data_IF_413894537454
#
_entry.id   IF_413894537454
#
_cell.length_a   1.000
_cell.length_b   1.000
_cell.length_c   1.000
_cell.angle_alpha   90.00
_cell.angle_beta   90.00
_cell.angle_gamma   90.00
#
_symmetry.space_group_name_H-M   'P 1'
#
loop_
_entity.id
_entity.type
_entity.pdbx_description
1 polymer ?
#
# COMPACT_ATOMS: atom_id res chain seq x y z
N UNK A 1 -22.15 30.62 57.89
CA UNK A 1 -21.10 29.33 57.43
C UNK A 1 -21.87 28.50 56.16
N UNK A 2 -20.95 28.55 55.28
CA UNK A 2 -20.78 27.98 53.67
C UNK A 2 -21.28 26.98 53.71
N UNK A 3 -21.77 25.85 54.11
CA UNK A 3 -21.68 24.39 53.58
C UNK A 3 -20.88 23.98 52.16
N UNK A 4 -19.97 23.72 51.80
CA UNK A 4 -19.24 23.06 50.61
C UNK A 4 -19.68 21.63 50.76
N UNK A 5 -20.69 21.69 49.47
CA UNK A 5 -21.33 20.12 48.23
C UNK A 5 -20.50 19.51 48.00
N UNK A 6 -19.54 18.50 48.66
CA UNK A 6 -18.25 17.73 47.87
C UNK A 6 -19.40 16.85 47.23
N UNK A 7 -19.30 16.73 45.54
CA UNK A 7 -20.06 15.77 44.42
C UNK A 7 -18.78 14.66 44.88
N UNK A 8 -19.52 13.36 45.07
CA UNK A 8 -18.76 12.18 44.63
C UNK A 8 -18.16 12.41 43.24
N UNK A 9 -16.63 12.41 43.48
CA UNK A 9 -16.07 11.31 41.77
C UNK A 9 -16.46 10.09 41.68
N UNK A 10 -16.99 9.82 40.55
CA UNK A 10 -17.19 8.77 40.38
C UNK A 10 -16.32 8.27 39.47
N UNK A 11 -15.20 7.20 40.19
CA UNK A 11 -14.23 6.57 39.44
C UNK A 11 -15.51 5.46 38.81
N UNK A 12 -15.33 5.74 37.44
CA UNK A 12 -15.37 4.55 36.99
C UNK A 12 -14.57 3.49 36.81
N UNK A 13 -14.82 2.67 37.63
CA UNK A 13 -13.69 1.35 37.61
C UNK A 13 -14.11 0.61 36.17
N UNK A 14 -12.72 0.23 35.21
CA UNK A 14 -12.85 -0.71 34.21
C UNK A 14 -12.82 -1.76 34.75
N UNK A 15 -13.93 -2.54 34.00
CA UNK A 15 -14.41 -3.63 33.66
C UNK A 15 -13.46 -4.68 33.60
N UNK A 16 -13.13 -5.46 34.59
CA UNK A 16 -12.00 -6.72 34.44
C UNK A 16 -12.22 -7.29 33.10
N UNK A 17 -11.09 -7.70 32.21
CA UNK A 17 -11.15 -8.13 31.11
C UNK A 17 -11.52 -7.58 29.37
N UNK A 18 -11.54 -6.18 29.54
CA UNK A 18 -11.72 -5.04 28.32
C UNK A 18 -10.13 -4.58 28.30
N UNK A 19 -10.05 -5.00 26.87
CA UNK A 19 -8.60 -4.34 26.49
C UNK A 19 -9.07 -3.24 25.50
N UNK A 20 -8.16 -2.71 25.68
CA UNK A 20 -7.85 -0.77 25.05
C UNK A 20 -6.86 -1.01 24.42
N UNK A 21 -6.54 -0.63 23.06
CA UNK A 21 -5.65 -0.31 22.32
C UNK A 21 -5.07 1.28 22.19
N UNK A 22 -3.88 1.46 22.40
CA UNK A 22 -3.52 2.65 22.69
C UNK A 22 -2.14 2.84 21.45
N UNK A 23 -2.78 3.20 20.35
CA UNK A 23 -1.94 3.42 19.16
C UNK A 23 -0.86 4.85 19.64
N UNK A 24 0.20 4.51 18.88
CA UNK A 24 0.58 5.68 18.30
C UNK A 24 0.30 6.39 16.90
N UNK A 25 0.24 7.82 16.53
CA UNK A 25 0.20 8.34 15.44
C UNK A 25 1.06 9.42 15.14
N UNK A 26 2.29 9.40 15.43
CA UNK A 26 3.75 10.51 15.58
C UNK A 26 3.79 10.60 14.28
N UNK A 27 4.25 8.89 13.47
CA UNK A 27 5.41 9.40 12.31
C UNK A 27 4.36 9.07 11.11
N UNK A 28 3.77 9.52 10.27
CA UNK A 28 3.47 9.55 9.65
C UNK A 28 3.71 8.78 8.05
N UNK A 29 3.79 8.02 7.88
CA UNK A 29 4.64 6.97 6.56
C UNK A 29 3.86 7.11 5.20
N UNK A 30 2.55 7.28 5.00
CA UNK A 30 1.97 7.26 4.12
C UNK A 30 0.40 8.17 4.01
N UNK A 31 -0.07 9.38 3.24
CA UNK A 31 -1.50 9.49 3.03
C UNK A 31 -1.87 9.18 1.35
N UNK A 32 -3.19 8.78 2.11
CA UNK A 32 -4.22 8.85 0.45
C UNK A 32 -5.41 9.42 0.96
N UNK A 33 -5.71 9.60 -0.59
CA UNK A 33 -6.99 10.69 -0.81
C UNK A 33 -8.04 9.84 -1.19
N UNK A 34 -9.07 9.78 -0.66
CA UNK A 34 -10.27 9.39 -1.10
C UNK A 34 -11.66 10.21 -1.04
N UNK A 35 -11.71 11.34 -1.84
CA UNK A 35 -12.80 12.52 -2.05
C UNK A 35 -12.17 13.58 -0.88
N UNK A 36 -13.31 13.40 0.18
CA UNK A 36 -13.26 14.40 1.72
C UNK A 36 -12.47 13.76 2.40
N UNK A 37 -11.80 12.64 2.23
CA UNK A 37 -11.20 11.79 3.47
C UNK A 37 -9.55 12.00 2.79
N UNK A 38 -8.87 12.10 4.04
CA UNK A 38 -7.47 11.86 3.94
C UNK A 38 -7.20 10.70 5.00
N UNK A 39 -6.41 9.52 4.39
CA UNK A 39 -6.38 8.37 5.09
C UNK A 39 -4.98 8.50 5.39
N UNK A 40 -4.62 7.99 6.66
CA UNK A 40 -2.90 8.16 6.81
C UNK A 40 -2.43 7.00 7.66
N UNK A 41 -1.78 6.32 7.38
CA UNK A 41 -0.78 5.27 7.62
C UNK A 41 0.38 6.02 8.90
N UNK A 42 0.10 5.99 9.95
CA UNK A 42 0.85 6.39 11.03
C UNK A 42 1.35 5.30 12.00
N UNK A 43 2.63 5.23 12.33
CA UNK A 43 3.59 4.33 13.16
C UNK A 43 2.86 2.50 12.94
N UNK A 44 2.35 2.39 11.88
CA UNK A 44 1.35 1.07 11.66
C UNK A 44 0.06 0.94 11.81
N UNK A 45 -0.25 1.94 12.50
CA UNK A 45 -1.54 2.26 12.79
C UNK A 45 -2.76 3.25 11.51
N UNK A 46 -3.78 2.86 11.02
CA UNK A 46 -4.48 3.50 10.78
C UNK A 46 -5.38 4.95 11.28
N UNK A 47 -5.33 6.17 10.52
CA UNK A 47 -6.28 6.87 10.64
C UNK A 47 -6.86 7.65 9.52
N UNK A 48 -8.59 8.59 9.91
CA UNK A 48 -8.53 9.35 8.58
C UNK A 48 -9.39 10.76 9.43
N UNK A 49 -8.79 11.94 8.16
CA UNK A 49 -9.63 13.08 8.23
C UNK A 49 -10.20 13.25 7.54
N UNK A 50 -11.22 13.62 8.35
CA UNK A 50 -12.13 14.38 7.21
C UNK A 50 -11.88 15.91 6.56
N UNK A 51 -11.90 16.58 5.45
CA UNK A 51 -11.74 18.00 5.03
C UNK A 51 -12.79 18.41 5.72
N UNK A 52 -13.94 18.18 5.19
CA UNK A 52 -15.45 18.66 5.31
C UNK A 52 -16.10 19.26 6.72
N UNK A 53 -15.61 18.19 7.68
CA UNK A 53 -15.84 18.33 8.76
C UNK A 53 -14.91 18.20 10.28
N UNK A 54 -14.04 18.34 9.53
CA UNK A 54 -12.61 18.96 10.43
C UNK A 54 -12.32 17.30 11.17
N UNK A 55 -12.98 16.15 11.19
CA UNK A 55 -13.26 15.08 11.94
C UNK A 55 -11.75 13.78 11.75
N UNK A 56 -11.69 13.62 13.27
CA UNK A 56 -10.51 12.43 13.03
C UNK A 56 -10.95 11.03 13.83
N UNK A 57 -11.07 10.30 12.97
CA UNK A 57 -11.16 8.87 13.54
C UNK A 57 -10.06 7.52 13.29
N UNK A 58 -9.82 6.92 14.24
CA UNK A 58 -8.95 6.19 14.47
C UNK A 58 -9.59 4.83 14.15
N UNK A 59 -8.73 3.55 13.53
CA UNK A 59 -9.09 2.51 13.24
C UNK A 59 -7.93 1.18 14.34
N UNK A 60 -8.83 0.51 14.52
CA UNK A 60 -8.11 -0.75 15.61
C UNK A 60 -8.51 -2.31 15.09
N UNK A 61 -7.84 -2.82 15.20
CA UNK A 61 -8.35 -4.52 15.43
C UNK A 61 -9.62 -5.23 16.48
N UNK A 62 -9.42 -4.59 17.44
CA UNK A 62 -10.41 -4.39 18.51
C UNK A 62 -12.15 -4.49 17.81
N UNK A 63 -12.35 -3.52 17.18
CA UNK A 63 -13.65 -2.98 16.87
C UNK A 63 -13.76 -2.99 14.86
N UNK A 64 -12.89 -3.13 14.35
CA UNK A 64 -12.86 -2.59 12.64
C UNK A 64 -12.14 -3.55 11.27
N UNK A 65 -10.84 -3.50 12.21
CA UNK A 65 -9.75 -3.77 11.15
C UNK A 65 -9.51 -5.67 11.31
N UNK A 66 -9.36 -6.00 10.70
CA UNK A 66 -8.59 -8.09 10.56
C UNK A 66 -7.31 -7.94 11.19
N UNK A 67 -6.30 -7.22 11.11
CA UNK A 67 -4.86 -7.06 11.67
C UNK A 67 -4.37 -6.45 12.37
N UNK A 68 -3.30 -6.02 12.76
CA UNK A 68 -2.35 -5.57 14.21
C UNK A 68 -1.82 -4.28 13.27
N UNK A 69 -0.53 -4.76 12.40
CA UNK A 69 -0.22 -3.64 11.64
C UNK A 69 -0.21 -3.43 10.49
N UNK A 70 -0.72 -2.30 10.18
CA UNK A 70 -0.73 -1.74 8.61
C UNK A 70 0.56 -1.35 8.22
N UNK A 71 0.88 -2.13 7.00
CA UNK A 71 1.86 -1.70 5.92
C UNK A 71 2.25 -0.69 5.00
N UNK A 72 0.72 -0.95 4.32
CA UNK A 72 0.18 -0.33 2.87
C UNK A 72 -0.97 -0.22 3.26
N UNK A 73 -1.34 1.06 2.51
CA UNK A 73 -2.43 1.71 1.88
C UNK A 73 -2.56 2.18 0.70
N UNK A 74 -3.79 1.85 0.03
CA UNK A 74 -3.77 2.51 -1.27
C UNK A 74 -5.93 3.09 -1.67
N UNK A 75 -5.62 3.68 -2.30
CA UNK A 75 -7.21 3.93 -2.91
C UNK A 75 -7.93 3.76 -4.02
N UNK A 76 -8.63 2.94 -4.78
CA UNK A 76 -9.44 2.89 -5.87
C UNK A 76 -10.41 3.78 -6.05
N UNK A 77 -10.35 4.81 -6.56
CA UNK A 77 -11.70 6.01 -7.05
C UNK A 77 -12.35 5.00 -7.92
N UNK A 78 -12.30 4.26 -8.60
CA UNK A 78 -12.93 3.31 -9.38
C UNK A 78 -14.02 2.08 -8.75
N UNK A 79 -13.43 1.67 -7.46
CA UNK A 79 -14.22 0.29 -6.67
C UNK A 79 -14.37 1.16 -5.45
N UNK A 80 -14.23 2.42 -5.28
CA UNK A 80 -14.70 3.37 -4.02
C UNK A 80 -14.14 2.34 -2.65
N UNK A 81 -12.96 2.37 -2.60
CA UNK A 81 -12.40 1.51 -1.31
C UNK A 81 -11.12 1.85 -1.20
N UNK A 82 -10.69 1.77 -0.12
CA UNK A 82 -9.41 1.80 0.62
C UNK A 82 -8.81 -0.05 1.03
N UNK A 83 -7.72 -0.24 0.59
CA UNK A 83 -7.22 -1.98 0.57
C UNK A 83 -6.26 -0.93 1.74
N UNK A 84 -6.33 -1.93 2.88
CA UNK A 84 -5.37 -2.01 3.97
C UNK A 84 -4.04 -3.64 4.33
N UNK A 85 -2.99 -3.05 3.86
CA UNK A 85 -2.63 -4.43 3.96
C UNK A 85 -1.49 -4.29 4.63
N UNK A 86 -1.59 -5.64 5.60
CA UNK A 86 -0.67 -5.87 6.64
C UNK A 86 0.26 -6.51 7.01
N UNK A 87 1.39 -6.28 7.86
CA UNK A 87 2.56 -6.67 7.59
C UNK A 87 2.65 -8.74 7.77
N UNK A 88 1.64 -9.40 7.62
CA UNK A 88 1.23 -10.97 8.09
C UNK A 88 0.71 -10.79 6.52
N UNK A 89 0.55 -10.37 5.68
CA UNK A 89 0.09 -10.41 4.19
C UNK A 89 -1.51 -10.19 4.23
N UNK A 90 -1.96 -10.28 5.60
CA UNK A 90 -3.53 -10.21 5.57
C UNK A 90 -4.04 -8.97 5.26
N UNK A 91 -5.22 -8.57 4.14
CA UNK A 91 -5.60 -7.67 3.22
C UNK A 91 -7.05 -7.43 3.72
N UNK A 92 -7.63 -5.92 3.94
CA UNK A 92 -8.90 -5.14 4.45
C UNK A 92 -9.46 -4.33 3.06
N UNK A 93 -10.56 -4.96 2.60
CA UNK A 93 -11.17 -3.65 1.69
C UNK A 93 -12.28 -2.75 2.58
N UNK A 94 -11.81 -1.73 2.56
CA UNK A 94 -12.79 -0.85 3.33
C UNK A 94 -13.33 0.21 2.79
N UNK A 95 -14.87 -0.18 2.81
CA UNK A 95 -16.07 1.11 1.85
C UNK A 95 -15.94 2.36 2.08
N UNK A 96 -16.35 3.36 1.41
CA UNK A 96 -16.51 4.55 2.44
C UNK A 96 -17.36 4.84 3.39
N UNK A 97 -18.06 3.87 4.11
CA UNK A 97 -19.22 3.66 4.94
C UNK A 97 -18.18 3.39 6.12
N UNK A 98 -17.43 2.32 6.06
CA UNK A 98 -16.22 2.05 7.26
C UNK A 98 -16.56 0.40 7.07
N UNK A 99 -17.28 -0.19 6.27
CA UNK A 99 -17.29 -1.63 5.84
C UNK A 99 -16.17 -2.61 5.31
N UNK A 100 -15.42 -3.32 6.36
CA UNK A 100 -14.66 -3.62 6.03
C UNK A 100 -14.82 -5.12 5.16
N UNK A 101 -14.42 -5.60 4.58
CA UNK A 101 -14.08 -6.66 3.15
C UNK A 101 -12.61 -7.73 4.07
N UNK A 102 -12.52 -8.52 4.57
CA UNK A 102 -10.95 -8.99 4.86
C UNK A 102 -11.19 -10.76 3.59
N UNK A 103 -9.44 -10.50 3.51
CA UNK A 103 -9.16 -11.67 2.61
C UNK A 103 -8.03 -11.96 3.00
N UNK A 104 -7.95 -13.29 3.63
CA UNK A 104 -7.32 -13.77 4.56
C UNK A 104 -6.47 -14.67 4.00
N UNK A 105 -7.07 -15.40 2.71
CA UNK A 105 -6.08 -16.53 2.07
C UNK A 105 -4.81 -16.11 1.77
N UNK A 106 -4.37 -14.98 1.57
CA UNK A 106 -2.90 -14.94 1.18
C UNK A 106 -1.96 -14.70 2.55
N UNK A 107 -3.04 -14.60 4.05
CA UNK A 107 -1.94 -15.04 4.92
C UNK A 107 -2.01 -16.55 5.43
N UNK A 108 -2.77 -17.16 5.31
CA UNK A 108 -3.28 -18.35 5.77
C UNK A 108 -2.68 -19.38 4.25
N UNK A 109 -1.79 -18.69 3.52
CA UNK A 109 -1.17 -19.79 2.55
C UNK A 109 0.58 -19.81 3.12
N UNK A 110 0.58 -21.13 3.08
CA UNK A 110 1.99 -21.19 3.44
C UNK A 110 2.87 -21.38 2.36
N UNK A 111 4.20 -20.73 2.60
CA UNK A 111 5.22 -20.41 1.76
C UNK A 111 6.35 -20.21 2.73
N UNK A 112 7.74 -20.42 1.97
CA UNK A 112 8.79 -20.32 2.47
C UNK A 112 9.07 -18.65 3.22
N UNK A 113 8.60 -17.74 2.26
CA UNK A 113 8.99 -15.94 2.23
C UNK A 113 7.68 -15.49 1.73
N UNK A 114 6.89 -14.80 2.82
CA UNK A 114 5.86 -13.81 2.21
C UNK A 114 6.27 -12.64 2.65
N UNK A 115 6.66 -11.46 2.49
CA UNK A 115 6.60 -10.61 2.57
C UNK A 115 6.01 -9.39 1.65
N UNK A 116 5.06 -8.46 1.80
CA UNK A 116 4.48 -7.42 0.82
C UNK A 116 5.91 -5.99 0.88
N UNK A 117 5.98 -5.97 -0.15
CA UNK A 117 7.26 -4.83 -0.10
C UNK A 117 6.22 -3.49 -0.89
N UNK A 118 5.33 -3.99 -1.48
CA UNK A 118 4.88 -2.65 -2.17
C UNK A 118 3.35 -2.80 -2.90
N UNK A 119 2.61 -1.73 -2.63
CA UNK A 119 1.15 -1.74 -3.07
C UNK A 119 0.82 -0.74 -4.55
N UNK A 120 0.72 -0.81 -5.27
CA UNK A 120 -0.05 -0.18 -6.80
C UNK A 120 -1.40 -0.42 -6.99
N UNK A 121 -2.22 0.66 -7.21
CA UNK A 121 -3.66 0.13 -7.25
C UNK A 121 -3.96 1.34 -8.88
N UNK A 122 -4.41 0.61 -9.70
CA UNK A 122 -4.53 1.27 -11.31
C UNK A 122 -6.46 0.43 -11.32
N UNK A 123 -7.33 1.25 -11.32
CA UNK A 123 -8.53 1.11 -11.55
C UNK A 123 -9.01 0.73 -10.64
N UNK A 124 -9.67 -0.60 -11.18
CA UNK A 124 -10.21 -1.47 -9.79
C UNK A 124 -9.42 -2.57 -9.30
N UNK A 125 -7.94 -2.39 -10.18
CA UNK A 125 -7.19 -3.37 -9.43
C UNK A 125 -6.18 -3.15 -8.23
N UNK A 126 -5.74 -4.01 -7.52
CA UNK A 126 -4.53 -3.81 -6.49
C UNK A 126 -3.35 -4.70 -7.41
N UNK A 127 -2.29 -4.14 -6.74
CA UNK A 127 -0.99 -4.67 -7.31
C UNK A 127 0.04 -5.30 -6.27
N UNK A 128 -0.04 -6.14 -5.61
CA UNK A 128 0.98 -6.31 -4.59
C UNK A 128 2.26 -6.68 -4.95
N UNK A 129 3.45 -5.55 -4.62
CA UNK A 129 4.58 -6.11 -4.94
C UNK A 129 5.26 -7.64 -3.54
N UNK A 130 5.59 -8.63 -4.29
CA UNK A 130 5.85 -9.66 -3.19
C UNK A 130 7.08 -10.13 -3.11
N UNK A 131 7.56 -10.55 -1.73
CA UNK A 131 9.11 -11.15 -1.82
C UNK A 131 9.43 -12.87 -3.24
N UNK A 132 8.06 -13.12 -3.79
CA UNK A 132 7.91 -14.13 -4.36
C UNK A 132 7.39 -13.73 -6.07
N UNK A 133 6.92 -12.50 -5.75
CA UNK A 133 6.35 -12.17 -7.27
C UNK A 133 5.31 -10.90 -7.33
N UNK A 134 4.22 -11.20 -7.76
CA UNK A 134 2.86 -10.03 -7.68
C UNK A 134 1.69 -10.91 -7.43
N UNK A 135 0.73 -10.69 -6.63
CA UNK A 135 -0.57 -10.55 -6.58
C UNK A 135 -1.64 -9.43 -7.45
N UNK A 136 -2.23 -9.59 -7.81
CA UNK A 136 -3.54 -9.16 -8.22
C UNK A 136 -5.02 -9.50 -6.98
N UNK A 137 -5.18 -8.22 -6.82
CA UNK A 137 -6.66 -7.95 -6.38
C UNK A 137 -7.80 -7.62 -6.68
N UNK A 138 -8.66 -7.73 -6.89
CA UNK A 138 -9.94 -6.95 -7.49
C UNK A 138 -10.45 -6.74 -6.47
N UNK A 139 -10.69 -5.35 -6.06
CA UNK A 139 -10.93 -4.58 -4.64
C UNK A 139 -12.76 -4.19 -5.03
N UNK A 140 -13.28 -4.37 -6.33
CA UNK A 140 -14.64 -4.03 -6.31
C UNK A 140 -15.08 -5.47 -5.74
N UNK A 141 -14.78 -6.66 -6.53
CA UNK A 141 -15.19 -7.76 -6.38
C UNK A 141 -14.62 -8.56 -4.89
N UNK A 142 -13.29 -8.01 -4.29
CA UNK A 142 -12.96 -8.48 -3.10
C UNK A 142 -12.32 -9.60 -3.09
N UNK A 143 -12.02 -9.98 -4.12
CA UNK A 143 -11.03 -11.30 -4.64
C UNK A 143 -9.97 -11.67 -5.20
N UNK A 144 -8.82 -12.02 -4.58
CA UNK A 144 -7.55 -12.71 -5.30
C UNK A 144 -7.83 -13.11 -6.56
N UNK A 145 -7.44 -12.20 -7.82
CA UNK A 145 -7.58 -12.54 -9.02
C UNK A 145 -6.29 -13.36 -9.77
N UNK A 146 -5.00 -13.07 -9.27
CA UNK A 146 -3.87 -14.00 -10.00
C UNK A 146 -2.92 -13.94 -9.14
N UNK A 147 -2.05 -14.46 -9.44
CA UNK A 147 -0.62 -14.74 -8.69
C UNK A 147 0.32 -14.92 -9.45
N UNK A 148 1.10 -14.02 -9.69
CA UNK A 148 2.52 -14.50 -10.32
C UNK A 148 3.95 -14.99 -9.99
N UNK A 149 4.05 -15.79 -10.12
CA UNK A 149 5.29 -16.74 -9.31
C UNK A 149 6.31 -16.15 -9.63
N UNK A 150 7.29 -15.17 -9.53
CA UNK A 150 8.37 -14.67 -10.68
C UNK A 150 9.66 -15.46 -10.05
N UNK A 151 9.84 -16.32 -8.76
CA UNK A 151 10.79 -16.60 -7.70
C UNK A 151 11.68 -15.41 -7.34
N UNK A 152 10.97 -14.59 -7.51
CA UNK A 152 12.24 -13.27 -7.35
C UNK A 152 11.29 -12.19 -6.42
N UNK A 153 12.21 -11.02 -5.31
CA UNK A 153 11.99 -10.63 -4.36
C UNK A 153 11.34 -9.33 -5.59
N UNK A 154 10.10 -8.72 -5.44
CA UNK A 154 9.82 -7.86 -6.27
C UNK A 154 9.28 -6.70 -5.12
N UNK A 155 10.01 -5.19 -5.54
CA UNK A 155 10.30 -4.57 -4.12
C UNK A 155 9.07 -3.15 -4.55
N UNK A 156 8.76 -3.25 -5.82
CA UNK A 156 8.04 -2.37 -6.49
C UNK A 156 7.16 -2.93 -7.71
N UNK A 157 6.04 -2.17 -8.13
CA UNK A 157 5.07 -2.45 -9.12
C UNK A 157 4.41 -0.98 -9.80
N UNK A 158 4.34 -1.36 -11.18
CA UNK A 158 3.60 -0.22 -11.66
C UNK A 158 2.89 -0.70 -12.80
N UNK A 159 2.32 0.39 -13.96
CA UNK A 159 1.47 -0.38 -14.90
C UNK A 159 1.81 0.82 -15.59
N UNK A 160 2.17 0.56 -17.25
CA UNK A 160 2.48 1.73 -18.09
C UNK A 160 1.74 1.22 -19.54
N UNK A 161 0.65 1.41 -20.22
CA UNK A 161 0.75 0.97 -21.72
C UNK A 161 0.54 -0.54 -21.61
N UNK A 162 -0.64 -0.79 -21.22
CA UNK A 162 -1.12 -2.39 -21.27
C UNK A 162 -0.18 -3.26 -20.72
N UNK A 163 1.02 -2.82 -20.01
CA UNK A 163 2.06 -3.30 -19.16
C UNK A 163 2.05 -3.45 -17.60
N UNK A 164 2.84 -4.72 -17.36
CA UNK A 164 3.02 -4.91 -15.82
C UNK A 164 4.31 -4.67 -15.60
N UNK A 165 5.22 -3.69 -14.88
CA UNK A 165 6.60 -3.57 -14.68
C UNK A 165 6.79 -4.06 -13.44
N UNK A 166 7.76 -4.55 -13.02
CA UNK A 166 7.89 -5.07 -11.19
C UNK A 166 9.03 -5.04 -11.30
N UNK A 167 9.63 -4.01 -10.22
CA UNK A 167 10.87 -4.18 -10.02
C UNK A 167 11.60 -4.86 -9.11
N UNK A 168 13.17 -5.53 -9.40
CA UNK A 168 13.45 -6.78 -8.80
C UNK A 168 15.38 -6.11 -8.01
N UNK A 169 15.80 -6.75 -7.21
CA UNK A 169 17.10 -6.83 -7.11
C UNK A 169 18.40 -6.56 -8.87
N UNK A 170 17.19 -7.71 -9.56
CA UNK A 170 18.03 -8.27 -10.77
C UNK A 170 17.82 -6.93 -11.98
N UNK A 171 16.62 -6.34 -11.66
CA UNK A 171 16.17 -5.62 -12.70
C UNK A 171 14.73 -5.33 -12.98
N UNK A 172 14.25 -4.68 -13.61
CA UNK A 172 12.91 -4.37 -14.47
C UNK A 172 12.10 -5.39 -15.42
N UNK A 173 11.19 -6.42 -14.70
CA UNK A 173 10.37 -6.68 -15.83
C UNK A 173 9.20 -6.53 -16.02
N UNK A 174 9.03 -6.97 -17.14
CA UNK A 174 8.00 -6.17 -17.80
C UNK A 174 7.17 -7.45 -18.52
N UNK A 175 5.84 -7.39 -18.13
CA UNK A 175 5.10 -8.90 -18.57
C UNK A 175 3.70 -7.68 -19.50
N UNK A 176 3.23 -7.99 -20.60
CA UNK A 176 1.74 -7.41 -20.90
C UNK A 176 0.75 -8.62 -20.28
N UNK A 177 -0.10 -7.44 -19.99
CA UNK A 177 -1.63 -7.69 -19.29
C UNK A 177 -2.39 -8.44 -20.37
N UNK A 178 -1.99 -8.63 -21.66
CA UNK A 178 -2.83 -9.52 -22.55
C UNK A 178 -2.02 -10.88 -23.06
N UNK A 179 -1.29 -11.37 -22.21
CA UNK A 179 -0.38 -12.68 -22.01
C UNK A 179 -0.80 -13.29 -20.91
N UNK A 180 -0.39 -14.67 -20.98
CA UNK A 180 -0.97 -15.16 -19.48
C UNK A 180 0.66 -15.29 -19.33
N UNK A 181 0.72 -14.25 -17.83
CA UNK A 181 1.55 -13.84 -16.89
C UNK A 181 1.97 -14.87 -16.06
N UNK A 182 1.10 -15.51 -15.16
CA UNK A 182 1.33 -17.03 -14.62
C UNK A 182 2.52 -17.98 -15.50
N UNK A 183 2.86 -17.81 -16.91
CA UNK A 183 4.40 -18.41 -17.48
C UNK A 183 5.42 -17.09 -17.01
N UNK A 184 6.46 -17.39 -16.78
CA UNK A 184 7.16 -16.63 -16.07
C UNK A 184 7.84 -16.24 -17.81
N UNK A 185 8.12 -16.98 -19.15
CA UNK A 185 8.45 -16.82 -20.37
C UNK A 185 7.87 -15.36 -20.63
N UNK A 186 6.41 -14.63 -20.45
CA UNK A 186 6.33 -14.12 -21.00
C UNK A 186 6.58 -12.93 -20.00
N UNK A 187 7.29 -12.66 -18.93
CA UNK A 187 8.49 -11.68 -18.87
C UNK A 187 9.59 -11.67 -19.20
N UNK A 188 10.04 -10.29 -19.36
CA UNK A 188 10.91 -9.77 -20.20
C UNK A 188 11.84 -8.59 -19.20
N UNK A 189 13.16 -9.07 -19.08
CA UNK A 189 13.84 -7.77 -18.42
C UNK A 189 13.68 -6.76 -19.22
N UNK A 190 13.65 -5.66 -19.02
CA UNK A 190 13.45 -4.25 -19.73
C UNK A 190 14.65 -3.41 -18.97
N UNK A 191 15.19 -3.61 -18.14
CA UNK A 191 16.15 -2.75 -17.70
C UNK A 191 16.86 -3.62 -16.15
N UNK A 192 18.19 -3.58 -16.40
CA UNK A 192 19.33 -4.17 -15.40
C UNK A 192 19.49 -3.32 -14.59
N UNK A 193 19.83 -4.02 -13.48
CA UNK A 193 19.96 -3.24 -11.89
C UNK A 193 19.12 -3.59 -10.68
N UNK A 194 19.76 -3.19 -9.53
CA UNK A 194 18.67 -2.81 -8.80
C UNK A 194 18.10 -2.06 -8.41
N UNK A 195 16.61 -2.03 -8.76
CA UNK A 195 15.33 -1.37 -8.42
C UNK A 195 15.05 -1.03 -7.31
N UNK A 196 14.32 -0.46 -6.82
CA UNK A 196 13.90 0.02 -5.35
C UNK A 196 12.34 0.11 -5.66
N UNK A 197 11.87 0.97 -6.49
CA UNK A 197 10.68 2.23 -6.47
C UNK A 197 10.83 2.12 -8.07
N UNK A 198 9.26 1.70 -8.53
CA UNK A 198 8.76 2.38 -9.85
C UNK A 198 7.35 3.50 -9.83
N UNK A 199 7.51 4.33 -10.55
CA UNK A 199 6.26 4.98 -10.45
C UNK A 199 6.25 5.22 -12.33
N UNK A 200 4.77 4.99 -12.80
CA UNK A 200 4.71 5.69 -13.99
C UNK A 200 4.19 7.14 -14.09
N UNK A 201 4.68 7.64 -15.17
CA UNK A 201 4.91 8.91 -15.55
C UNK A 201 5.14 9.55 -16.91
N UNK A 202 3.42 10.00 -17.30
CA UNK A 202 3.23 10.03 -18.56
C UNK A 202 3.75 8.91 -19.69
N UNK A 203 4.70 8.99 -20.25
CA UNK A 203 5.04 7.67 -21.51
C UNK A 203 6.20 7.07 -21.15
N UNK A 204 6.98 6.97 -19.69
CA UNK A 204 7.77 6.49 -19.17
C UNK A 204 7.34 6.21 -17.87
N UNK A 205 8.54 5.01 -16.97
CA UNK A 205 8.48 4.55 -16.02
C UNK A 205 10.03 5.71 -15.29
N UNK A 206 9.71 6.43 -14.19
CA UNK A 206 10.68 6.79 -13.35
C UNK A 206 11.03 5.40 -12.01
N UNK A 207 12.49 5.64 -12.67
CA UNK A 207 12.76 3.99 -11.60
C UNK A 207 13.67 4.76 -10.31
N UNK A 208 13.66 4.35 -9.06
CA UNK A 208 14.74 4.52 -7.89
C UNK A 208 15.48 3.40 -7.90
N UNK A 209 16.96 3.57 -8.30
CA UNK A 209 17.98 2.55 -7.92
C UNK A 209 18.69 3.15 -6.85
N UNK A 210 19.09 2.94 -5.69
CA UNK A 210 19.39 3.31 -4.52
C UNK A 210 19.68 4.55 -4.22
N UNK A 211 20.28 5.34 -5.05
CA UNK A 211 20.91 6.70 -4.86
C UNK A 211 20.33 7.67 -5.86
N UNK A 212 20.35 6.97 -7.05
CA UNK A 212 19.64 7.83 -8.59
C UNK A 212 18.32 7.29 -9.16
N UNK A 213 17.47 8.14 -9.66
CA UNK A 213 16.22 8.24 -10.37
C UNK A 213 16.41 7.74 -11.69
N UNK A 214 16.26 7.11 -12.86
CA UNK A 214 16.31 6.87 -13.95
C UNK A 214 14.72 7.03 -14.79
N UNK A 215 14.70 7.73 -15.69
CA UNK A 215 13.98 7.46 -16.69
C UNK A 215 14.25 6.05 -17.19
N UNK A 216 12.79 5.06 -17.66
CA UNK A 216 13.04 3.98 -18.21
C UNK A 216 11.47 4.35 -19.30
N UNK A 217 12.30 4.35 -20.50
CA UNK A 217 11.26 4.15 -21.93
C UNK A 217 11.07 2.91 -21.85
N UNK A 218 9.50 2.35 -22.68
CA UNK A 218 8.68 1.01 -22.69
C UNK A 218 9.93 0.17 -23.90
N UNK A 219 10.53 0.37 -24.45
CA UNK A 219 11.65 0.30 -25.14
C UNK A 219 13.12 -0.54 -24.12
N UNK A 220 13.11 -0.03 -23.07
CA UNK A 220 14.20 -0.54 -22.04
C UNK A 220 14.82 0.21 -21.75
N UNK A 221 15.02 1.97 -22.31
CA UNK A 221 16.54 3.12 -22.37
C UNK A 221 16.25 3.14 -20.85
N UNK A 222 17.72 3.16 -20.63
CA UNK A 222 17.31 3.86 -18.88
C UNK A 222 18.43 5.26 -19.27
N UNK A 223 17.89 6.22 -18.82
CA UNK A 223 18.38 7.41 -18.93
C UNK A 223 18.39 8.12 -17.36
N UNK A 224 19.46 8.63 -16.83
CA UNK A 224 19.68 9.11 -15.56
C UNK A 224 19.07 10.39 -15.41
N UNK A 225 18.06 10.67 -14.70
CA UNK A 225 16.69 11.41 -14.46
C UNK A 225 17.10 12.58 -13.29
N UNK A 226 17.98 12.21 -11.93
CA UNK A 226 18.43 13.16 -10.71
C UNK A 226 19.20 11.70 -10.11
N UNK A 227 20.62 12.41 -10.19
CA UNK A 227 21.04 11.86 -8.81
C UNK A 227 21.40 12.51 -7.64
N UNK A 228 21.71 11.22 -6.66
CA UNK A 228 21.43 12.09 -4.96
C UNK A 228 21.08 10.85 -4.36
N UNK A 229 21.15 11.27 -2.74
CA UNK A 229 20.63 10.08 -1.78
C UNK A 229 19.21 10.08 -1.55
N UNK A 230 18.27 10.01 -2.65
CA UNK A 230 17.23 9.59 -2.44
C UNK A 230 16.58 8.22 -1.59
N UNK A 231 15.46 8.64 -0.64
CA UNK A 231 14.76 7.40 0.13
C UNK A 231 13.37 7.27 -0.36
N UNK A 232 13.24 8.20 -1.17
CA UNK A 232 11.61 8.34 -1.50
C UNK A 232 11.17 8.85 -2.75
N UNK A 233 10.04 8.30 -3.37
CA UNK A 233 9.45 8.49 -4.39
C UNK A 233 8.19 9.02 -4.54
N UNK A 234 7.37 9.81 -4.98
CA UNK A 234 6.13 9.74 -5.38
C UNK A 234 5.35 10.50 -6.32
N UNK A 235 4.27 10.15 -6.95
CA UNK A 235 3.65 10.79 -7.97
C UNK A 235 2.21 11.85 -6.95
N UNK A 236 1.92 12.79 -6.89
CA UNK A 236 0.80 13.60 -6.75
C UNK A 236 0.40 14.59 -7.37
N UNK A 237 -1.02 14.53 -7.90
CA UNK A 237 -1.38 15.43 -8.77
C UNK A 237 -0.51 15.26 -10.13
N UNK A 238 0.10 14.47 -10.51
CA UNK A 238 0.93 14.02 -11.67
C UNK A 238 2.20 15.34 -11.80
N UNK A 239 2.38 15.42 -10.42
CA UNK A 239 3.76 15.98 -9.82
C UNK A 239 4.44 14.89 -9.51
N UNK A 240 5.44 14.50 -9.82
CA UNK A 240 6.58 13.37 -9.34
C UNK A 240 7.17 14.79 -8.02
N UNK A 241 7.64 14.05 -6.98
CA UNK A 241 8.24 14.67 -5.48
C UNK A 241 9.05 13.34 -5.00
N UNK A 242 10.32 13.66 -4.78
CA UNK A 242 11.59 12.84 -4.20
C UNK A 242 12.22 13.35 -3.12
N UNK A 243 12.51 12.95 -2.42
CA UNK A 243 13.71 13.25 -1.33
C UNK A 243 14.54 12.55 -0.78
N UNK A 244 15.41 13.08 0.67
CA UNK A 244 15.99 12.10 1.54
C UNK A 244 15.26 11.97 2.91
#
# INVERSE_FOLDING_TARGET
>A
ASLAILSPMQASAQQIGTWNVYPSYWNATRNVVAGDIIYSLTDGNLLAYSTGDSEVRTFDCLTQLNGIKVSQIAYSTAAKRLIIAYDDCNIDLMNSAGEVLNLSALRDKSMTSKTLNGLWVEGKMAYLAMSFGVVEVDMQEGVFRNTYMLDQNVQSVTLLNGSIYAATAQGVLRGKLSDNLQDKSKWTTTAGGNFKQLIAMGNEIIARANVNLYSLSPEGRTTLFSSGNFTFMNLTGGTLVWGN
#
